data_IF_785844423920
#
_entry.id   IF_785844423920
#
_cell.length_a   1.000
_cell.length_b   1.000
_cell.length_c   1.000
_cell.angle_alpha   90.00
_cell.angle_beta   90.00
_cell.angle_gamma   90.00
#
_symmetry.space_group_name_H-M   'P 1'
#
loop_
_entity.id
_entity.type
_entity.pdbx_description
1 polymer ?
#
# COMPACT_ATOMS: atom_id res chain seq x y z
N UNK A 1 11.76 5.78 -2.59
CA UNK A 1 11.41 5.13 -3.44
C UNK A 1 9.85 4.98 -3.04
N UNK A 2 9.09 4.78 -4.45
CA UNK A 2 8.01 4.06 -4.85
C UNK A 2 7.32 3.33 -4.47
N UNK A 3 6.31 2.62 -2.82
CA UNK A 3 5.92 1.51 -2.66
C UNK A 3 4.40 1.69 -3.00
N UNK A 4 3.86 0.02 -3.70
CA UNK A 4 2.28 -0.16 -4.11
C UNK A 4 1.87 -1.23 -3.33
N UNK A 5 1.02 -0.60 -3.18
CA UNK A 5 0.27 -2.32 -2.03
C UNK A 5 -1.71 -2.56 -3.06
N UNK A 6 -1.41 -3.45 -3.02
CA UNK A 6 -2.97 -4.09 -3.80
C UNK A 6 -3.38 -4.81 -2.34
N UNK A 7 -4.86 -4.68 -2.16
CA UNK A 7 -5.52 -5.61 -1.43
C UNK A 7 -7.00 -6.38 -2.27
N UNK A 8 -6.70 -7.10 -2.22
CA UNK A 8 -8.23 -8.10 -2.51
C UNK A 8 -9.38 -8.70 -1.88
N UNK A 9 -10.37 -8.55 -2.38
CA UNK A 9 -11.45 -8.87 -1.44
C UNK A 9 -12.65 -9.33 -2.64
N UNK A 10 -13.32 -10.61 -1.89
CA UNK A 10 -14.24 -11.17 -2.24
C UNK A 10 -15.92 -10.47 -2.22
N UNK A 11 -15.45 -9.95 -0.70
CA UNK A 11 -16.84 -9.43 0.11
C UNK A 11 -16.60 -7.79 -0.29
N UNK A 12 -17.86 -7.11 -1.59
CA UNK A 12 -17.83 -6.20 -2.31
C UNK A 12 -19.16 -5.01 -1.80
N UNK A 13 -19.05 -4.99 -0.41
CA UNK A 13 -19.87 -4.21 0.29
C UNK A 13 -19.37 -2.83 0.56
N UNK A 14 -19.95 -1.91 0.60
CA UNK A 14 -19.77 -0.26 0.86
C UNK A 14 -18.90 -0.44 2.79
N UNK A 15 -19.21 -1.10 3.16
CA UNK A 15 -18.91 -1.63 5.13
C UNK A 15 -17.17 -2.15 4.90
N UNK A 16 -17.43 -2.58 3.83
CA UNK A 16 -16.19 -3.97 3.83
C UNK A 16 -14.93 -2.80 2.64
N UNK A 17 -15.31 -2.46 1.90
CA UNK A 17 -14.56 -1.59 1.36
C UNK A 17 -13.78 -0.39 1.90
N UNK A 18 -14.82 0.46 2.60
CA UNK A 18 -14.71 1.52 3.47
C UNK A 18 -13.38 1.15 5.03
N UNK A 19 -13.67 0.12 5.10
CA UNK A 19 -12.93 -0.56 6.03
C UNK A 19 -11.29 -1.13 5.32
N UNK A 20 -11.18 -1.59 4.51
CA UNK A 20 -10.28 -1.81 3.72
C UNK A 20 -9.31 -0.23 3.82
N UNK A 21 -10.23 0.45 2.81
CA UNK A 21 -9.44 2.07 2.61
C UNK A 21 -9.61 3.04 3.54
N UNK A 22 -10.04 2.88 5.13
CA UNK A 22 -9.48 3.78 6.11
C UNK A 22 -8.39 3.08 7.23
N UNK A 23 -7.89 1.62 6.73
CA UNK A 23 -7.07 0.42 7.34
C UNK A 23 -5.87 1.38 7.07
N UNK A 24 -5.99 1.48 5.59
CA UNK A 24 -4.40 1.33 4.82
C UNK A 24 -4.25 3.02 4.82
N UNK A 25 -5.04 4.03 4.84
CA UNK A 25 -4.98 4.94 4.98
C UNK A 25 -4.93 5.32 6.07
N UNK A 26 -5.09 5.27 7.02
CA UNK A 26 -4.88 5.37 8.45
C UNK A 26 -3.43 5.41 8.66
N UNK A 27 -2.62 4.30 8.19
CA UNK A 27 -1.50 3.11 7.88
C UNK A 27 -0.54 4.13 6.91
N UNK A 28 -0.90 5.69 6.51
CA UNK A 28 -0.39 6.49 5.40
C UNK A 28 0.34 6.47 4.19
N UNK A 29 -1.09 5.28 3.62
CA UNK A 29 -0.51 4.76 2.31
C UNK A 29 -1.84 5.81 1.55
N UNK A 30 -1.69 6.42 0.51
CA UNK A 30 -2.66 7.08 -0.39
C UNK A 30 -3.20 6.09 -1.45
N UNK A 31 -5.16 6.25 -1.06
CA UNK A 31 -5.33 5.62 -1.78
C UNK A 31 -5.54 6.09 -3.48
N UNK A 32 -5.25 5.36 -4.54
CA UNK A 32 -5.26 5.11 -5.61
C UNK A 32 -6.27 5.12 -6.74
N UNK A 33 -7.18 4.21 -5.77
CA UNK A 33 -8.16 3.20 -6.85
C UNK A 33 -8.92 2.19 -6.52
N UNK A 34 -9.71 1.96 -7.28
CA UNK A 34 -10.33 0.33 -7.36
C UNK A 34 -10.73 -0.31 -8.76
N UNK A 35 -10.36 -1.63 -8.75
CA UNK A 35 -10.71 -2.51 -9.88
C UNK A 35 -11.98 -3.21 -9.49
N UNK A 36 -12.86 -3.57 -10.49
CA UNK A 36 -13.58 -4.74 -10.03
C UNK A 36 -14.02 -6.28 -11.06
N UNK A 37 -13.56 -7.74 -10.39
CA UNK A 37 -13.63 -8.09 -11.39
C UNK A 37 -15.63 -9.00 -11.11
N UNK A 38 -16.26 -8.98 -12.32
CA UNK A 38 -17.47 -9.21 -12.54
C UNK A 38 -17.21 -10.80 -12.54
N UNK A 39 -18.41 -11.30 -11.99
CA UNK A 39 -19.31 -12.65 -12.40
C UNK A 39 -19.94 -12.81 -13.82
N UNK A 40 -19.77 -13.97 -14.44
CA UNK A 40 -20.20 -13.90 -15.92
C UNK A 40 -21.79 -13.46 -15.19
N UNK A 41 -22.67 -12.71 -15.99
CA UNK A 41 -24.22 -13.01 -15.41
C UNK A 41 -24.78 -11.82 -14.44
N UNK A 42 -23.66 -11.70 -13.66
CA UNK A 42 -24.26 -10.67 -12.62
C UNK A 42 -23.95 -9.05 -12.27
N UNK A 43 -25.25 -8.50 -12.12
CA UNK A 43 -24.76 -6.83 -12.38
C UNK A 43 -23.65 -6.34 -11.06
N UNK A 44 -23.94 -7.72 -9.67
CA UNK A 44 -22.88 -7.41 -8.81
C UNK A 44 -21.53 -7.53 -9.27
N UNK A 45 -20.52 -7.14 -8.46
CA UNK A 45 -19.30 -7.71 -8.51
C UNK A 45 -18.54 -8.86 -7.75
N UNK A 46 -17.96 -9.97 -8.21
CA UNK A 46 -17.56 -11.16 -7.47
C UNK A 46 -16.09 -10.54 -6.87
N UNK A 47 -15.45 -9.59 -6.82
CA UNK A 47 -13.94 -9.14 -6.15
C UNK A 47 -13.66 -7.62 -6.77
N UNK A 48 -12.95 -7.12 -5.34
CA UNK A 48 -12.39 -6.02 -5.85
C UNK A 48 -11.00 -5.90 -5.54
N UNK A 49 -10.25 -5.46 -5.99
CA UNK A 49 -8.84 -4.94 -6.13
C UNK A 49 -8.25 -3.43 -5.42
N UNK A 50 -8.13 -2.91 -4.39
CA UNK A 50 -7.81 -2.02 -3.98
C UNK A 50 -6.41 -1.77 -3.79
N UNK A 51 -6.27 -0.37 -4.37
CA UNK A 51 -5.08 -0.27 -4.90
C UNK A 51 -4.62 1.19 -3.93
N UNK A 52 -3.38 1.19 -3.57
CA UNK A 52 -2.67 2.36 -2.78
C UNK A 52 -0.90 2.53 -3.43
N UNK A 53 -0.80 3.74 -3.09
CA UNK A 53 0.80 4.02 -3.07
C UNK A 53 0.89 4.36 -1.74
N UNK A 54 2.61 4.86 -1.71
CA UNK A 54 2.88 5.40 -0.91
C UNK A 54 4.47 5.80 -1.28
N UNK A 55 5.39 6.66 -0.90
CA UNK A 55 6.32 7.50 -0.79
C UNK A 55 6.91 7.50 -0.04
N UNK A 56 8.15 6.25 0.19
CA UNK A 56 8.63 6.51 1.35
C UNK A 56 10.06 7.46 0.88
N UNK A 57 10.10 8.24 1.79
CA UNK A 57 11.72 9.39 2.17
C UNK A 57 12.15 8.15 2.05
N UNK A 58 13.24 8.28 1.33
CA UNK A 58 14.55 6.97 1.59
C UNK A 58 15.65 8.37 2.55
N UNK A 59 16.36 8.34 3.57
CA UNK A 59 16.43 9.10 4.00
C UNK A 59 18.19 9.10 3.66
N UNK A 60 19.15 9.75 2.98
CA UNK A 60 20.14 9.42 1.95
C UNK A 60 21.17 9.29 3.03
N UNK A 61 21.32 9.25 4.78
CA UNK A 61 22.42 9.35 5.37
C UNK A 61 22.27 7.93 6.24
N UNK A 62 21.14 7.19 6.01
CA UNK A 62 21.21 5.79 6.92
C UNK A 62 22.47 4.73 6.47
N UNK A 63 23.02 4.71 4.95
CA UNK A 63 23.84 3.68 4.84
C UNK A 63 25.83 4.30 5.07
N UNK A 64 25.83 4.86 6.85
CA UNK A 64 26.91 4.82 6.82
C UNK A 64 27.20 3.39 7.21
N UNK A 65 27.93 2.27 6.55
CA UNK A 65 28.54 0.83 6.54
C UNK A 65 30.14 1.77 6.46
N UNK A 66 30.88 1.88 7.58
CA UNK A 66 31.79 1.63 7.61
C UNK A 66 33.04 2.22 8.36
N UNK A 67 32.94 1.58 9.83
CA UNK A 67 33.99 1.65 10.92
C UNK A 67 35.04 2.81 11.74
N UNK A 68 35.15 3.34 12.40
CA UNK A 68 36.13 4.18 13.22
C UNK A 68 37.26 3.42 12.83
N UNK A 69 38.35 4.30 12.64
CA UNK A 69 39.67 3.75 12.46
C UNK A 69 40.34 5.58 12.96
N UNK A 70 40.60 4.80 14.47
CA UNK A 70 41.22 6.34 15.27
C UNK A 70 42.61 6.47 14.92
N UNK A 71 43.14 7.09 13.98
CA UNK A 71 44.44 7.39 13.68
C UNK A 71 44.92 8.03 14.24
N UNK A 72 46.00 7.98 15.49
CA UNK A 72 47.26 8.34 16.67
C UNK A 72 47.63 9.89 15.31
N UNK A 73 47.69 10.66 16.52
CA UNK A 73 48.94 11.96 16.56
C UNK A 73 48.38 12.62 17.54
#
# INVERSE_FOLDING_TARGET
>A
MTRYKVVETQTVTDEDLEGIINEWVAEGWVFDGMQFAMRDSSKRPAMAFVVFSRTDHVDPEADDGVSAEQKDT
#
